data_IF_046437088140
#
_entry.id   IF_046437088140
#
_cell.length_a   1.000
_cell.length_b   1.000
_cell.length_c   1.000
_cell.angle_alpha   90.00
_cell.angle_beta   90.00
_cell.angle_gamma   90.00
#
_symmetry.space_group_name_H-M   'P 1'
#
loop_
_entity.id
_entity.type
_entity.pdbx_description
1 polymer ?
#
# COMPACT_ATOMS: atom_id res chain seq x y z
N UNK A 1 1.94 6.88 -3.05
CA UNK A 1 1.47 7.03 -2.12
C UNK A 1 0.65 8.17 -1.97
N UNK A 2 0.73 9.69 -2.48
CA UNK A 2 -0.27 10.34 -2.87
C UNK A 2 -1.42 9.76 -4.33
N UNK A 3 -1.55 9.12 -5.32
CA UNK A 3 -2.19 8.74 -6.14
C UNK A 3 -2.77 7.39 -5.93
N UNK A 4 -1.99 6.97 -4.57
CA UNK A 4 -3.15 5.47 -3.91
C UNK A 4 -4.02 5.99 -3.29
N UNK A 5 -3.78 7.36 -2.51
CA UNK A 5 -4.91 7.67 -1.67
C UNK A 5 -5.71 8.44 -2.55
N UNK A 6 -5.38 9.17 -3.53
CA UNK A 6 -6.53 9.92 -4.70
C UNK A 6 -7.49 8.75 -4.74
N UNK A 7 -7.57 7.81 -4.76
CA UNK A 7 -8.67 6.47 -5.05
C UNK A 7 -8.78 5.83 -3.86
N UNK A 8 -8.65 6.23 -2.77
CA UNK A 8 -9.10 6.27 -1.47
C UNK A 8 -8.98 4.51 -0.55
N UNK A 9 -7.11 5.23 -1.17
CA UNK A 9 -6.23 3.65 -0.32
C UNK A 9 -6.48 3.87 0.80
N UNK A 10 -6.66 2.42 1.95
CA UNK A 10 -6.78 2.58 3.45
C UNK A 10 -5.22 2.17 3.78
N UNK A 11 -5.34 2.32 5.05
CA UNK A 11 -3.87 2.28 6.09
C UNK A 11 -2.96 2.55 5.24
N UNK A 12 -2.31 3.33 4.61
CA UNK A 12 -1.08 4.09 4.40
C UNK A 12 0.05 3.68 5.09
N UNK A 13 1.38 2.78 4.66
CA UNK A 13 2.24 2.86 5.47
C UNK A 13 3.21 2.54 4.29
N UNK A 14 4.52 3.15 5.18
CA UNK A 14 5.91 3.77 3.83
C UNK A 14 6.96 3.62 5.02
N UNK A 15 7.70 2.23 4.52
CA UNK A 15 8.63 1.53 5.66
C UNK A 15 9.51 2.09 5.01
N UNK A 16 10.94 2.51 5.44
CA UNK A 16 12.20 2.17 4.89
C UNK A 16 13.02 1.47 5.59
N UNK A 17 13.28 0.56 4.37
CA UNK A 17 13.54 -0.78 4.73
C UNK A 17 15.57 -0.46 4.23
N UNK A 18 16.38 0.71 3.97
CA UNK A 18 17.12 0.92 3.08
C UNK A 18 18.47 0.30 3.75
N UNK A 19 18.06 0.41 5.28
CA UNK A 19 19.58 0.20 6.00
C UNK A 19 19.51 -2.09 5.95
N UNK A 20 18.49 -1.83 6.15
CA UNK A 20 18.08 -3.49 6.15
C UNK A 20 18.55 -4.98 5.37
N UNK A 21 19.26 -4.46 4.44
CA UNK A 21 19.68 -5.09 3.49
C UNK A 21 18.80 -5.68 2.40
N UNK A 22 17.52 -4.93 2.40
CA UNK A 22 16.43 -5.58 1.42
C UNK A 22 17.03 -5.11 -0.26
N UNK A 23 16.05 -6.26 -0.90
CA UNK A 23 16.31 -5.50 -2.36
C UNK A 23 15.77 -4.39 -2.51
N UNK A 24 15.25 -3.73 -1.83
CA UNK A 24 14.58 -2.16 -2.10
C UNK A 24 15.04 -1.15 -1.05
N UNK A 25 14.55 -0.13 -1.36
CA UNK A 25 14.90 0.81 -0.16
C UNK A 25 14.01 1.50 0.49
N UNK A 26 12.23 1.25 -0.31
CA UNK A 26 11.28 1.38 0.34
C UNK A 26 9.86 0.77 0.03
N UNK A 27 9.61 0.26 1.32
CA UNK A 27 8.08 -0.84 1.15
C UNK A 27 6.77 0.06 1.45
N UNK A 28 5.84 0.25 0.75
CA UNK A 28 4.82 0.66 0.60
C UNK A 28 3.86 -0.35 0.84
N UNK A 29 2.34 0.15 1.60
CA UNK A 29 1.32 -1.02 2.28
C UNK A 29 0.48 -0.21 1.93
N UNK A 30 -1.29 -0.27 1.27
CA UNK A 30 -1.77 0.32 1.32
C UNK A 30 -2.96 -0.83 1.34
N UNK A 31 -4.23 -0.61 1.50
CA UNK A 31 -5.43 -1.38 1.28
C UNK A 31 -6.57 -0.94 0.70
N UNK A 32 -7.35 -2.27 -0.45
CA UNK A 32 -8.56 -1.41 -0.87
C UNK A 32 -9.81 -2.02 0.05
N UNK A 33 -10.94 -1.65 -0.57
CA UNK A 33 -12.03 -2.09 0.34
C UNK A 33 -12.74 -3.39 -0.49
N UNK A 34 -12.30 -3.18 -1.63
CA UNK A 34 -12.95 -3.95 -2.33
C UNK A 34 -11.86 -4.58 -3.81
N UNK A 35 -11.61 -5.84 -4.65
CA UNK A 35 -11.05 -6.35 -5.61
C UNK A 35 -11.01 -5.26 -6.47
N UNK A 36 -12.30 -4.79 -6.61
CA UNK A 36 -11.86 -3.62 -7.92
C UNK A 36 -11.59 -2.40 -7.38
N UNK A 37 -11.30 -2.20 -6.02
CA UNK A 37 -10.46 -0.46 -5.45
C UNK A 37 -9.01 -1.29 -5.73
N UNK A 38 -9.17 -2.19 -5.43
CA UNK A 38 -7.44 -2.78 -5.18
C UNK A 38 -7.01 -2.51 -6.49
N UNK A 39 -7.33 -3.43 -7.82
CA UNK A 39 -7.13 -2.93 -9.06
C UNK A 39 -7.34 -1.01 -9.70
N UNK A 40 -8.39 -0.67 -9.20
CA UNK A 40 -8.17 1.07 -9.29
C UNK A 40 -7.17 1.43 -8.65
N UNK A 41 -6.63 1.21 -7.72
CA UNK A 41 -5.97 2.20 -6.99
C UNK A 41 -4.19 1.49 -7.66
N UNK A 42 -4.33 -0.16 -7.98
CA UNK A 42 -2.46 -0.04 -9.16
C UNK A 42 -3.28 0.40 -10.22
N UNK A 43 -3.70 0.49 -10.67
CA UNK A 43 -4.15 1.89 -12.13
C UNK A 43 -3.65 2.97 -12.00
N UNK A 44 -4.13 3.34 -10.88
CA UNK A 44 -4.11 5.03 -10.77
C UNK A 44 -2.71 5.29 -10.34
N UNK A 45 -2.01 4.49 -9.50
CA UNK A 45 -0.51 4.42 -9.01
C UNK A 45 0.52 4.17 -10.19
N UNK A 46 0.23 3.26 -10.96
CA UNK A 46 0.87 2.81 -12.45
C UNK A 46 1.11 4.24 -13.62
N UNK A 47 -0.15 4.43 -13.31
CA UNK A 47 -0.10 5.98 -14.45
C UNK A 47 0.35 7.01 -13.79
N UNK A 48 0.24 7.72 -12.75
CA UNK A 48 0.86 8.81 -12.06
C UNK A 48 2.31 8.81 -12.50
N UNK A 49 2.85 7.28 -11.86
CA UNK A 49 4.02 7.18 -11.85
C UNK A 49 4.92 7.25 -13.82
N UNK A 50 3.98 6.62 -14.30
CA UNK A 50 4.55 6.50 -16.31
C UNK A 50 4.43 7.91 -16.56
N UNK A 51 4.01 8.81 -16.05
CA UNK A 51 3.40 10.43 -16.65
C UNK A 51 4.56 10.84 -16.31
N UNK A 52 5.42 10.46 -15.09
CA UNK A 52 6.85 10.59 -14.24
C UNK A 52 7.73 10.25 -15.00
N UNK A 53 7.43 9.22 -16.15
CA UNK A 53 8.72 8.42 -16.93
C UNK A 53 9.34 7.05 -16.09
N UNK A 54 8.30 7.12 -14.82
CA UNK A 54 8.75 5.73 -14.19
C UNK A 54 7.75 4.41 -14.12
N UNK A 55 8.56 3.35 -14.90
CA UNK A 55 7.97 2.25 -14.83
C UNK A 55 7.89 1.31 -14.33
N UNK A 56 6.83 0.18 -13.52
CA UNK A 56 7.42 -0.97 -12.89
C UNK A 56 8.08 -1.85 -13.84
N UNK A 57 8.98 -2.14 -12.68
CA UNK A 57 9.84 -3.53 -13.13
C UNK A 57 9.70 -4.71 -13.24
N UNK A 58 8.73 -5.05 -12.12
CA UNK A 58 7.90 -6.08 -12.41
C UNK A 58 6.44 -6.04 -11.86
N UNK A 59 5.31 -6.95 -12.04
CA UNK A 59 4.11 -6.48 -11.64
C UNK A 59 3.76 -7.98 -11.24
N UNK A 60 2.96 -8.13 -10.12
CA UNK A 60 2.43 -9.28 -9.85
C UNK A 60 1.07 -9.30 -9.70
N UNK A 61 0.04 -10.44 -9.67
CA UNK A 61 -1.48 -10.43 -9.08
C UNK A 61 -1.98 -9.16 -9.63
N UNK A 62 -1.68 -8.20 -10.66
CA UNK A 62 -2.71 -7.64 -11.18
C UNK A 62 -3.72 -8.08 -11.80
N UNK A 63 -4.90 -7.46 -11.27
CA UNK A 63 -5.84 -8.00 -12.04
C UNK A 63 -6.51 -9.35 -11.18
N UNK A 64 -6.23 -9.53 -9.79
CA UNK A 64 -6.58 -10.20 -9.24
C UNK A 64 -7.23 -9.77 -8.01
N UNK A 65 -7.10 -8.45 -7.55
CA UNK A 65 -8.41 -7.77 -6.67
C UNK A 65 -7.47 -8.34 -5.51
N UNK A 66 -6.90 -8.72 -4.98
CA UNK A 66 -6.77 -9.68 -3.65
C UNK A 66 -5.48 -8.56 -3.00
N UNK A 67 -4.08 -8.81 -4.01
CA UNK A 67 -3.18 -8.42 -3.42
C UNK A 67 -2.53 -8.16 -5.25
N UNK A 68 -1.67 -7.00 -5.33
CA UNK A 68 -1.15 -6.55 -6.41
C UNK A 68 0.56 -5.92 -6.18
N UNK A 69 1.34 -6.30 -6.46
CA UNK A 69 2.77 -5.55 -5.86
C UNK A 69 3.05 -5.05 -7.26
N UNK A 70 3.56 -3.94 -7.28
CA UNK A 70 3.94 -2.81 -7.98
C UNK A 70 5.64 -2.73 -7.57
N UNK A 71 6.13 -3.20 -8.70
CA UNK A 71 7.48 -3.26 -8.13
C UNK A 71 8.45 -2.10 -9.01
N UNK A 72 9.14 -1.03 -8.32
CA UNK A 72 9.58 0.38 -9.23
C UNK A 72 11.26 0.48 -8.58
N UNK A 73 11.57 -0.59 -8.39
CA UNK A 73 13.46 -0.93 -8.22
C UNK A 73 13.48 -0.48 -6.97
N UNK A 74 13.77 1.03 -6.75
CA UNK A 74 14.24 1.47 -5.28
C UNK A 74 12.51 1.40 -4.33
N UNK A 75 11.32 1.41 -5.21
CA UNK A 75 10.37 1.19 -3.99
C UNK A 75 9.13 0.09 -4.48
N UNK A 76 8.66 -0.59 -3.63
CA UNK A 76 7.77 -1.73 -4.03
C UNK A 76 6.74 -1.14 -3.15
N UNK A 77 5.53 -1.76 -3.88
CA UNK A 77 3.87 -0.96 -3.28
C UNK A 77 3.38 -2.02 -3.56
N UNK A 78 2.61 -2.52 -2.23
CA UNK A 78 1.87 -3.50 -1.89
C UNK A 78 0.74 -3.66 -2.04
N UNK A 79 -0.70 -3.61 -2.10
CA UNK A 79 -2.00 -2.79 -2.52
C UNK A 79 -2.54 -4.53 -2.63
N UNK A 80 -3.39 -4.29 -1.38
CA UNK A 80 -4.37 -5.82 -0.56
C UNK A 80 -5.31 -5.16 -0.51
N UNK A 81 -6.29 -6.14 -0.94
CA UNK A 81 -8.00 -6.21 -0.12
C UNK A 81 -7.86 -6.40 0.84
N UNK A 82 -8.34 -5.70 2.15
CA UNK A 82 -8.03 -5.40 3.34
C UNK A 82 -7.29 -7.02 4.22
N UNK A 83 -9.08 -7.71 4.22
CA UNK A 83 -8.46 -8.60 4.61
C UNK A 83 -7.39 -9.68 4.33
N UNK A 84 -7.12 -9.54 3.35
CA UNK A 84 -5.95 -10.56 3.14
C UNK A 84 -4.72 -9.69 3.45
N UNK A 85 -4.83 -8.41 3.69
CA UNK A 85 -3.37 -7.77 4.52
C UNK A 85 -3.02 -8.20 5.44
N UNK A 86 -4.55 -8.66 6.67
CA UNK A 86 -4.26 -8.42 7.97
C UNK A 86 -4.04 -9.91 8.17
N UNK A 87 -4.34 -10.84 7.33
CA UNK A 87 -3.67 -12.33 7.24
C UNK A 87 -2.46 -12.82 6.99
N UNK A 88 -2.04 -11.79 5.88
CA UNK A 88 -0.82 -12.07 5.31
C UNK A 88 0.58 -11.47 6.72
N UNK A 89 -0.10 -10.40 7.27
CA UNK A 89 0.81 -9.41 8.16
C UNK A 89 1.92 -9.00 7.48
N UNK A 90 2.07 -8.36 6.76
CA UNK A 90 3.13 -8.31 5.81
C UNK A 90 4.49 -7.21 6.76
N UNK A 91 3.50 -6.36 7.34
CA UNK A 91 4.15 -5.27 8.27
C UNK A 91 5.12 -5.56 9.12
N UNK A 92 4.68 -7.37 9.94
CA UNK A 92 5.46 -7.44 11.03
C UNK A 92 6.80 -7.67 10.51
N UNK A 93 7.04 -8.48 9.74
CA UNK A 93 8.32 -8.49 8.94
C UNK A 93 9.49 -7.86 9.30
N UNK A 94 8.73 -6.21 8.86
CA UNK A 94 9.54 -5.61 9.08
C UNK A 94 9.55 -4.37 10.06
N UNK A 95 8.84 -4.77 11.27
CA UNK A 95 8.56 -3.94 12.63
C UNK A 95 9.58 -3.22 12.98
N UNK A 96 11.20 -3.79 12.79
CA UNK A 96 12.17 -2.86 13.16
C UNK A 96 12.44 -1.76 12.20
N UNK A 97 12.08 -2.00 11.21
CA UNK A 97 12.74 -0.90 10.26
C UNK A 97 11.82 0.68 10.71
N UNK A 98 12.15 1.60 10.50
CA UNK A 98 11.28 2.71 10.37
C UNK A 98 10.52 3.21 9.52
N UNK A 99 9.06 3.80 10.05
CA UNK A 99 8.40 4.08 9.29
C UNK A 99 8.38 5.74 8.50
N UNK A 100 8.30 5.75 7.68
CA UNK A 100 8.17 7.08 7.51
C UNK A 100 6.75 7.75 7.59
N UNK A 101 6.70 8.65 8.13
CA UNK A 101 5.56 9.59 8.72
C UNK A 101 4.60 10.19 7.17
N UNK A 102 3.55 9.87 6.88
CA UNK A 102 2.82 9.97 5.75
C UNK A 102 1.67 10.98 6.49
N UNK A 103 1.18 12.09 5.58
CA UNK A 103 -0.03 12.67 5.72
C UNK A 103 -1.09 11.56 5.46
N UNK A 104 -2.32 11.28 6.07
CA UNK A 104 -2.90 10.71 5.99
C UNK A 104 -4.46 11.20 6.47
N UNK A 105 -5.46 11.26 5.15
CA UNK A 105 -6.44 11.78 5.17
C UNK A 105 -7.54 10.96 6.38
N UNK A 106 -8.38 11.64 7.16
CA UNK A 106 -9.36 10.71 7.87
C UNK A 106 -9.99 9.34 7.95
N UNK A 107 -10.06 9.66 6.17
CA UNK A 107 -11.12 8.58 5.39
C UNK A 107 -10.55 7.13 5.16
N UNK A 108 -8.90 7.91 5.32
CA UNK A 108 -7.95 6.43 4.43
C UNK A 108 -7.51 5.53 6.16
N UNK A 109 -7.87 6.16 7.07
CA UNK A 109 -7.72 4.97 8.13
C UNK A 109 -8.88 4.68 8.75
N UNK A 110 -8.77 3.58 9.24
CA UNK A 110 -10.17 2.37 9.43
C UNK A 110 -9.77 2.09 11.27
N UNK A 111 -9.59 3.12 11.70
CA UNK A 111 -9.24 3.71 13.31
C UNK A 111 -10.61 4.00 13.79
N UNK A 112 -11.60 4.48 12.84
CA UNK A 112 -12.80 4.67 13.12
C UNK A 112 -13.79 3.24 13.68
N UNK A 113 -13.46 2.50 12.83
CA UNK A 113 -14.01 0.94 13.61
C UNK A 113 -13.54 0.87 15.06
N UNK A 114 -12.91 1.39 15.43
CA UNK A 114 -12.77 0.86 16.96
C UNK A 114 -13.19 2.19 17.96
N UNK A 115 -14.02 3.44 17.11
CA UNK A 115 -14.58 4.18 17.82
C UNK A 115 -15.72 3.54 17.55
N UNK A 116 -16.02 3.20 16.11
CA UNK A 116 -17.44 2.51 16.26
C UNK A 116 -17.82 1.39 17.30
N UNK A 117 -16.98 0.60 17.37
CA UNK A 117 -16.88 -0.67 18.18
C UNK A 117 -17.04 -0.34 19.56
N UNK A 118 -16.06 1.11 20.11
CA UNK A 118 -16.79 1.50 21.55
C UNK A 118 -17.81 2.14 21.59
N UNK A 119 -18.31 2.44 20.59
CA UNK A 119 -20.39 2.99 20.57
C UNK A 119 -20.93 1.91 20.55
N UNK A 120 -20.91 0.69 20.19
CA UNK A 120 -21.21 -0.30 20.53
C UNK A 120 -21.30 -1.05 21.87
#
# INVERSE_FOLDING_TARGET
MEAALDKRALEPVLIDVSAMGSYTDFIGIVSGRSDRQVDAIAESVSQALKARGLYPLGQEGTGSGRWTLLDFGAFVLHIFYHPVREFYDLESLWIEAPRVKLEVPPEATLQQPDALYGAL
#
